data_IF_366579320742
#
_entry.id   IF_366579320742
#
_cell.length_a   1.000
_cell.length_b   1.000
_cell.length_c   1.000
_cell.angle_alpha   90.00
_cell.angle_beta   90.00
_cell.angle_gamma   90.00
#
_symmetry.space_group_name_H-M   'P 1'
#
loop_
_entity.id
_entity.type
_entity.pdbx_description
1 polymer ?
#
# COMPACT_ATOMS: atom_id res chain seq x y z
N UNK A 1 13.11 1.26 -14.53
CA UNK A 1 12.28 0.40 -13.42
C UNK A 1 12.75 1.64 -12.11
N UNK A 2 11.17 2.14 -11.49
CA UNK A 2 10.95 2.98 -10.31
C UNK A 2 11.39 2.43 -9.21
N UNK A 3 12.47 2.71 -9.17
CA UNK A 3 13.71 2.61 -7.60
C UNK A 3 12.36 3.04 -6.39
N UNK A 4 11.99 2.15 -5.73
CA UNK A 4 11.06 2.35 -4.95
C UNK A 4 11.88 2.03 -3.52
N UNK A 5 12.61 3.73 -3.06
CA UNK A 5 13.74 3.63 -1.39
C UNK A 5 12.98 3.29 -0.25
N UNK A 6 13.14 2.71 0.38
CA UNK A 6 12.70 1.87 1.91
C UNK A 6 12.83 3.10 2.72
N UNK A 7 12.18 3.60 3.65
CA UNK A 7 12.53 3.25 5.20
C UNK A 7 11.42 2.54 5.95
N UNK A 8 11.52 1.74 6.70
CA UNK A 8 10.83 1.25 7.65
C UNK A 8 9.97 1.73 8.70
N UNK A 9 8.61 1.91 8.73
CA UNK A 9 7.97 2.78 9.51
C UNK A 9 6.85 2.79 10.19
N UNK A 10 6.91 1.50 11.06
CA UNK A 10 6.06 0.60 12.42
C UNK A 10 5.31 1.94 13.16
N UNK A 11 5.72 3.10 13.37
CA UNK A 11 5.23 4.05 14.28
C UNK A 11 4.36 5.29 13.52
N UNK A 12 3.85 5.41 12.74
CA UNK A 12 2.99 6.77 11.74
C UNK A 12 1.85 5.22 12.06
N UNK A 13 1.35 4.33 11.31
CA UNK A 13 0.66 3.64 11.06
C UNK A 13 -0.54 3.19 11.73
N UNK A 14 -1.00 3.78 13.39
CA UNK A 14 -2.40 3.41 14.13
C UNK A 14 -2.86 4.45 13.88
N UNK A 15 -2.81 5.68 14.04
CA UNK A 15 -4.04 6.43 13.98
C UNK A 15 -4.52 6.85 12.90
N UNK A 16 -4.00 6.75 12.02
CA UNK A 16 -4.34 6.99 10.37
C UNK A 16 -5.34 6.01 10.08
N UNK A 17 -4.92 4.43 10.25
CA UNK A 17 -5.87 3.63 10.41
C UNK A 17 -7.55 3.25 10.49
N UNK A 18 -7.89 4.23 11.44
CA UNK A 18 -8.83 4.54 12.41
C UNK A 18 -9.56 5.65 11.71
N UNK A 19 -9.22 6.58 10.96
CA UNK A 19 -9.94 7.62 10.47
C UNK A 19 -11.23 7.29 9.06
N UNK A 20 -12.05 7.62 8.92
CA UNK A 20 -13.34 7.56 7.88
C UNK A 20 -12.33 7.93 6.38
N UNK A 21 -11.46 8.52 6.11
CA UNK A 21 -10.65 8.97 4.92
C UNK A 21 -9.75 7.75 4.47
N UNK A 22 -9.08 7.06 5.42
CA UNK A 22 -8.41 5.83 5.40
C UNK A 22 -9.51 4.98 4.96
N UNK A 23 -10.48 4.38 5.45
CA UNK A 23 -11.49 3.35 5.17
C UNK A 23 -11.85 3.78 3.62
N UNK A 24 -12.30 4.95 3.57
CA UNK A 24 -12.45 4.88 1.87
C UNK A 24 -11.33 4.67 1.01
N UNK A 25 -10.30 5.72 1.36
CA UNK A 25 -9.36 5.25 0.37
C UNK A 25 -8.92 3.80 0.33
N UNK A 26 -8.93 2.74 1.21
CA UNK A 26 -8.63 1.38 1.03
C UNK A 26 -9.72 0.80 0.19
N UNK A 27 -11.27 1.08 0.71
CA UNK A 27 -12.22 0.63 -0.22
C UNK A 27 -12.00 0.73 -1.60
N UNK A 28 -11.89 1.93 -1.93
CA UNK A 28 -11.71 2.36 -3.14
C UNK A 28 -10.59 1.94 -4.00
N UNK A 29 -9.33 2.09 -3.53
CA UNK A 29 -8.28 0.94 -4.02
C UNK A 29 -8.87 -0.03 -4.26
N UNK A 30 -8.88 -0.77 -3.40
CA UNK A 30 -9.69 -2.50 -3.79
C UNK A 30 -10.63 -2.54 -4.20
N UNK A 31 -11.83 -1.70 -4.32
CA UNK A 31 -12.62 -1.99 -5.60
C UNK A 31 -12.10 -1.63 -7.05
N UNK A 32 -11.16 -0.53 -6.86
CA UNK A 32 -10.36 -0.13 -8.39
C UNK A 32 -9.94 -1.66 -9.07
N UNK A 33 -9.24 -2.39 -8.45
CA UNK A 33 -8.32 -3.49 -8.22
C UNK A 33 -8.92 -4.36 -8.07
N UNK A 34 -10.56 -4.44 -8.21
CA UNK A 34 -11.15 -6.00 -8.17
C UNK A 34 -10.89 -6.76 -7.08
N UNK A 35 -10.46 -6.61 -5.97
CA UNK A 35 -9.64 -7.48 -4.91
C UNK A 35 -8.89 -8.79 -5.65
N UNK A 36 -7.98 -7.91 -6.63
CA UNK A 36 -6.65 -8.94 -7.67
C UNK A 36 -5.43 -7.95 -7.18
N UNK A 37 -4.60 -8.53 -6.64
CA UNK A 37 -3.26 -8.28 -6.67
C UNK A 37 -2.31 -7.85 -7.52
N UNK A 38 -2.38 -6.65 -7.82
CA UNK A 38 -1.90 -5.85 -8.89
C UNK A 38 -0.39 -6.21 -9.47
N UNK A 39 0.07 -6.88 -8.46
CA UNK A 39 1.93 -7.26 -8.40
C UNK A 39 1.64 -8.58 -8.86
N UNK A 40 1.17 -9.34 -8.82
CA UNK A 40 1.41 -10.84 -9.14
C UNK A 40 -0.37 -11.35 -9.44
N UNK A 41 -1.39 -10.78 -9.61
CA UNK A 41 -2.95 -11.48 -10.26
C UNK A 41 -3.75 -12.36 -9.13
N UNK A 42 -3.04 -12.35 -7.83
CA UNK A 42 -3.60 -13.46 -7.33
C UNK A 42 -4.87 -12.64 -6.67
N UNK A 43 -5.80 -13.45 -7.02
CA UNK A 43 -7.31 -13.33 -6.33
C UNK A 43 -7.51 -12.88 -4.49
N UNK A 44 -8.76 -12.20 -4.55
CA UNK A 44 -8.92 -12.22 -2.88
C UNK A 44 -8.09 -11.85 -2.18
N UNK A 45 -7.09 -10.77 -2.98
CA UNK A 45 -6.16 -9.50 -2.24
C UNK A 45 -7.18 -8.26 -1.72
N UNK A 46 -6.31 -8.12 -0.33
CA UNK A 46 -7.32 -7.10 0.55
C UNK A 46 -6.47 -5.91 1.23
N UNK A 47 -5.17 -5.85 0.81
CA UNK A 47 -4.19 -4.76 1.21
C UNK A 47 -3.71 -3.90 0.38
N UNK A 48 -4.73 -2.27 0.86
CA UNK A 48 -4.29 -1.08 -0.01
C UNK A 48 -2.75 -1.07 0.41
N UNK A 49 -2.11 -0.58 -0.33
CA UNK A 49 -0.52 -0.05 0.10
C UNK A 49 -0.36 1.02 -0.53
N UNK A 50 0.32 2.11 0.47
CA UNK A 50 0.66 3.40 -0.44
C UNK A 50 1.59 3.34 -1.40
N UNK A 51 2.06 3.54 -2.29
CA UNK A 51 3.26 3.93 -3.55
C UNK A 51 4.03 4.75 -3.22
N UNK A 52 3.77 6.07 -3.05
CA UNK A 52 4.07 7.10 -2.05
C UNK A 52 3.60 7.09 -0.54
N UNK A 53 4.65 7.78 0.02
CA UNK A 53 4.75 7.63 1.33
C UNK A 53 3.75 8.89 2.37
N UNK A 54 2.85 9.27 3.19
CA UNK A 54 2.60 10.07 4.20
C UNK A 54 3.49 10.86 4.09
N UNK A 55 4.51 10.81 4.91
CA UNK A 55 5.47 11.60 5.10
C UNK A 55 6.51 12.28 4.09
N UNK A 56 5.98 11.46 2.94
CA UNK A 56 6.86 12.30 1.55
C UNK A 56 6.37 13.17 0.75
N UNK A 57 4.79 13.42 1.52
CA UNK A 57 3.85 14.36 0.85
C UNK A 57 3.50 15.37 1.60
N UNK A 58 4.53 15.79 2.38
CA UNK A 58 4.92 17.25 2.99
C UNK A 58 4.17 18.66 2.79
N UNK A 59 3.97 18.68 1.34
CA UNK A 59 3.52 19.77 1.00
C UNK A 59 1.76 19.65 0.17
N UNK A 60 1.57 18.28 0.16
CA UNK A 60 0.09 17.94 -0.43
C UNK A 60 -0.36 16.88 0.54
N UNK A 61 -1.12 17.03 1.44
CA UNK A 61 -1.69 16.01 2.20
C UNK A 61 -2.60 15.31 1.70
N UNK A 62 -3.39 15.49 0.37
CA UNK A 62 -4.09 15.13 -0.11
C UNK A 62 -3.79 13.87 -1.47
N UNK A 63 -2.34 13.60 -1.07
CA UNK A 63 -2.02 12.40 -1.76
C UNK A 63 -2.17 11.20 -0.71
N UNK A 64 -2.21 11.40 0.14
CA UNK A 64 -2.83 10.50 1.31
C UNK A 64 -3.72 9.69 0.52
N UNK A 65 -4.69 9.89 0.45
CA UNK A 65 -6.34 9.81 0.31
C UNK A 65 -6.01 9.51 -1.42
N UNK A 66 -5.67 9.84 -2.18
CA UNK A 66 -5.55 9.62 -3.57
C UNK A 66 -5.62 8.09 -3.84
N UNK A 67 -6.18 7.88 -4.42
CA UNK A 67 -6.97 6.26 -5.09
C UNK A 67 -5.20 6.06 -6.02
N UNK A 68 -5.15 6.66 -6.60
CA UNK A 68 -3.64 6.48 -7.23
C UNK A 68 -2.64 6.66 -6.98
N UNK A 69 -2.30 6.56 -5.90
CA UNK A 69 -1.60 6.78 -5.06
C UNK A 69 -1.41 4.83 -3.97
N UNK A 70 -2.90 4.61 -4.29
CA UNK A 70 -3.24 3.47 -3.88
C UNK A 70 -2.84 2.16 -4.84
N UNK A 71 -2.44 0.94 -4.04
CA UNK A 71 -2.44 -0.22 -4.80
C UNK A 71 -2.80 -1.54 -4.51
N UNK A 72 -3.51 -2.43 -4.41
CA UNK A 72 -3.89 -3.54 -4.07
C UNK A 72 -2.89 -4.53 -4.13
N UNK A 73 -2.44 -5.39 -3.10
CA UNK A 73 -1.63 -6.46 -3.16
C UNK A 73 -1.79 -7.48 -1.81
N UNK A 74 -1.32 -8.51 -2.37
CA UNK A 74 -1.72 -9.72 -1.42
C UNK A 74 -0.57 -9.89 0.16
N UNK A 75 -1.13 -10.27 0.51
CA UNK A 75 -0.33 -10.71 1.56
C UNK A 75 1.53 -10.46 1.46
N UNK A 76 1.62 -11.81 0.49
CA UNK A 76 2.95 -12.13 0.12
C UNK A 76 3.60 -10.61 -0.72
N UNK A 77 3.08 -10.12 -1.96
CA UNK A 77 3.42 -9.17 -2.22
C UNK A 77 3.87 -7.77 -1.59
N UNK A 78 2.98 -7.52 -0.60
CA UNK A 78 3.07 -6.54 0.77
C UNK A 78 3.72 -6.69 1.55
N UNK A 79 4.73 -8.18 1.72
CA UNK A 79 5.45 -8.02 2.92
C UNK A 79 7.02 -7.98 1.70
N UNK A 80 7.14 -8.78 0.50
CA UNK A 80 8.24 -8.34 -0.38
C UNK A 80 8.31 -6.43 -0.15
N UNK A 81 7.41 -5.97 -0.83
CA UNK A 81 7.42 -4.25 -0.73
C UNK A 81 8.05 -3.51 0.36
N UNK A 82 7.67 -4.25 1.73
CA UNK A 82 8.41 -4.13 2.62
C UNK A 82 9.94 -4.13 3.59
N UNK A 83 9.98 -5.27 2.65
CA UNK A 83 11.35 -5.83 2.78
C UNK A 83 11.50 -6.65 3.27
N UNK A 84 10.26 -7.69 3.97
CA UNK A 84 10.20 -8.66 4.54
C UNK A 84 10.13 -10.44 3.82
N UNK A 85 11.14 -9.85 2.70
CA UNK A 85 10.68 -11.15 1.86
C UNK A 85 12.19 -11.49 1.74
N UNK A 86 12.59 -12.64 2.60
CA UNK A 86 14.00 -13.55 2.67
C UNK A 86 13.62 -14.22 1.10
N UNK A 87 14.10 -13.90 0.25
CA UNK A 87 14.20 -14.24 -1.33
C UNK A 87 15.00 -15.48 -0.65
N UNK A 88 14.21 -16.46 -0.43
CA UNK A 88 14.56 -17.67 -0.51
C UNK A 88 14.22 -18.05 -2.27
N UNK A 89 14.81 -18.39 -3.37
CA UNK A 89 14.76 -19.09 -4.08
C UNK A 89 14.81 -20.89 -3.77
N UNK A 90 13.82 -21.58 -3.79
CA UNK A 90 14.49 -22.70 -3.61
C UNK A 90 12.74 -22.88 -4.47
#
# INVERSE_FOLDING_TARGET
>A
MPLFKETTGYGERERERHTKEYREWRKKVLERDKYICQMCGRPKSNIAHHKIRFRDCYDNENIAHDVNNGICLCKRCHKMVHGGGNYING
#
